data_IF_677069222355
#
_entry.id   IF_677069222355
#
_cell.length_a   1.000
_cell.length_b   1.000
_cell.length_c   1.000
_cell.angle_alpha   90.00
_cell.angle_beta   90.00
_cell.angle_gamma   90.00
#
_symmetry.space_group_name_H-M   'P 1'
#
loop_
_entity.id
_entity.type
_entity.pdbx_description
1 polymer ?
#
# COMPACT_ATOMS: atom_id res chain seq x y z
N UNK A 1 -24.76 4.83 8.95
CA UNK A 1 -23.56 5.71 7.87
C UNK A 1 -22.64 4.59 7.94
N UNK A 2 -22.69 3.83 6.92
CA UNK A 2 -21.60 2.60 6.49
C UNK A 2 -20.54 3.01 5.76
N UNK A 3 -19.30 3.16 6.87
CA UNK A 3 -18.13 3.31 6.22
C UNK A 3 -17.84 1.76 5.64
N UNK A 4 -17.59 1.94 4.03
CA UNK A 4 -16.42 1.19 3.38
C UNK A 4 -15.23 0.80 3.96
N UNK A 5 -14.91 -0.14 4.56
CA UNK A 5 -13.41 -0.78 4.25
C UNK A 5 -12.71 -0.59 3.47
N UNK A 6 -12.01 0.58 3.02
CA UNK A 6 -11.10 0.46 2.15
C UNK A 6 -10.21 -0.69 2.29
N UNK A 7 -9.56 -1.36 1.38
CA UNK A 7 -8.33 -2.24 1.60
C UNK A 7 -7.25 -1.49 1.99
N UNK A 8 -6.42 -2.51 2.54
CA UNK A 8 -5.19 -1.64 2.14
C UNK A 8 -4.09 -0.91 0.55
N UNK A 9 -4.88 -0.02 0.73
CA UNK A 9 -3.73 0.75 -0.42
C UNK A 9 -2.72 0.81 0.00
N UNK A 10 -1.58 -0.26 -0.82
CA UNK A 10 -0.35 0.17 -1.42
C UNK A 10 -0.05 1.56 -1.86
N UNK A 11 0.34 2.33 -0.99
CA UNK A 11 1.47 3.56 -1.27
C UNK A 11 2.72 3.01 -1.29
N UNK A 12 3.41 3.51 -2.48
CA UNK A 12 4.93 3.14 -2.41
C UNK A 12 5.06 4.60 -2.88
N UNK A 13 6.37 4.86 -1.77
CA UNK A 13 6.83 6.34 -1.49
C UNK A 13 8.01 6.23 -2.24
N UNK A 14 8.06 7.31 -3.54
CA UNK A 14 9.44 7.18 -4.41
C UNK A 14 10.37 8.52 -4.13
N UNK A 15 11.77 8.06 -3.88
CA UNK A 15 12.30 9.85 -3.32
C UNK A 15 13.25 10.01 -5.00
N UNK A 16 12.52 11.05 -5.71
CA UNK A 16 13.31 11.29 -6.75
C UNK A 16 14.38 12.07 -6.78
N UNK A 17 15.27 11.87 -7.58
CA UNK A 17 16.50 12.88 -7.82
C UNK A 17 16.24 14.17 -7.69
N UNK A 18 17.10 15.21 -7.47
CA UNK A 18 17.07 16.28 -7.16
C UNK A 18 16.76 17.20 -8.57
N UNK A 19 17.32 16.86 -9.70
CA UNK A 19 17.54 16.81 -10.85
C UNK A 19 15.77 17.12 -11.55
N UNK A 20 14.54 15.92 -10.74
CA UNK A 20 13.45 16.43 -11.05
C UNK A 20 12.50 17.67 -10.53
N UNK A 21 13.50 18.11 -9.20
CA UNK A 21 12.09 18.85 -8.24
C UNK A 21 11.87 20.07 -9.23
N UNK A 22 13.08 20.63 -10.15
CA UNK A 22 13.24 22.00 -10.91
C UNK A 22 12.62 21.66 -12.02
N UNK A 23 11.51 22.55 -12.67
CA UNK A 23 10.89 23.19 -11.53
C UNK A 23 9.78 21.98 -11.10
N UNK A 24 8.83 22.71 -10.23
CA UNK A 24 8.54 22.06 -9.07
C UNK A 24 7.17 21.11 -10.11
N UNK A 25 6.40 21.65 -10.90
CA UNK A 25 5.78 21.20 -11.53
C UNK A 25 6.14 20.22 -12.45
N UNK A 26 7.22 19.44 -12.58
CA UNK A 26 8.09 19.01 -13.82
C UNK A 26 7.58 17.53 -13.79
N UNK A 27 7.21 17.47 -12.35
CA UNK A 27 6.52 15.85 -11.73
C UNK A 27 5.47 15.66 -12.36
N UNK A 28 4.45 16.31 -12.06
CA UNK A 28 3.14 16.60 -12.19
C UNK A 28 2.49 16.22 -14.05
N UNK A 29 3.38 17.33 -14.30
CA UNK A 29 3.35 17.49 -16.22
C UNK A 29 3.61 16.00 -16.69
N UNK A 30 5.27 15.61 -16.13
CA UNK A 30 5.90 13.89 -16.66
C UNK A 30 4.69 12.71 -16.70
N UNK A 31 3.89 12.62 -15.33
CA UNK A 31 3.17 12.13 -14.98
C UNK A 31 1.56 12.26 -15.94
N UNK A 32 1.32 13.38 -16.14
CA UNK A 32 0.10 13.16 -16.92
C UNK A 32 0.76 13.55 -17.90
N UNK A 33 1.84 13.56 -19.32
CA UNK A 33 2.26 13.20 -20.36
C UNK A 33 1.98 11.72 -20.30
N UNK A 34 2.75 10.83 -19.56
CA UNK A 34 3.38 9.74 -19.84
C UNK A 34 1.53 8.74 -19.51
N UNK A 35 1.13 9.29 -18.74
CA UNK A 35 -0.37 8.60 -18.97
C UNK A 35 -1.39 8.90 -19.55
N UNK A 36 -0.75 10.22 -20.37
CA UNK A 36 -1.81 10.14 -22.10
C UNK A 36 -1.18 9.60 -23.05
N UNK A 37 0.06 8.94 -23.24
CA UNK A 37 0.33 8.04 -23.85
C UNK A 37 0.00 6.80 -23.52
N UNK A 38 0.32 6.35 -22.03
CA UNK A 38 -0.15 5.10 -21.82
C UNK A 38 -1.50 4.13 -22.14
N UNK A 39 -2.85 5.80 -22.12
CA UNK A 39 -4.13 5.41 -21.95
C UNK A 39 -4.76 5.20 -23.17
N UNK A 40 -3.79 5.30 -24.49
CA UNK A 40 -3.65 5.14 -25.94
C UNK A 40 -3.80 3.45 -25.82
N UNK A 41 -2.47 3.31 -25.65
CA UNK A 41 -2.22 1.86 -25.38
C UNK A 41 -3.18 0.69 -24.91
N UNK A 42 -3.34 1.19 -23.23
CA UNK A 42 -4.36 1.25 -22.44
C UNK A 42 -5.54 1.48 -22.52
N UNK A 43 -6.29 1.66 -23.30
CA UNK A 43 -7.40 2.86 -23.27
C UNK A 43 -8.88 2.12 -22.47
N UNK A 44 -8.44 0.69 -22.12
CA UNK A 44 -9.57 -0.10 -21.24
C UNK A 44 -9.90 0.75 -19.75
N UNK A 45 -8.28 1.33 -19.39
CA UNK A 45 -7.89 1.64 -17.68
C UNK A 45 -8.90 3.11 -17.83
N UNK A 46 -8.68 3.94 -18.72
CA UNK A 46 -9.76 5.05 -19.45
C UNK A 46 -11.30 4.98 -19.02
N UNK A 47 -12.22 3.52 -18.63
CA UNK A 47 -13.29 3.38 -19.01
C UNK A 47 -13.93 3.15 -17.53
N UNK A 48 -15.19 2.80 -17.15
CA UNK A 48 -15.67 2.27 -15.38
C UNK A 48 -15.58 1.31 -15.79
N UNK A 49 -16.01 0.79 -14.68
CA UNK A 49 -16.14 -0.69 -14.17
C UNK A 49 -17.78 -0.74 -13.90
N UNK A 50 -18.73 -1.71 -14.29
CA UNK A 50 -20.12 -2.20 -14.07
C UNK A 50 -20.30 -2.85 -13.87
N UNK A 51 -21.43 -3.65 -13.01
CA UNK A 51 -21.50 -4.49 -12.87
C UNK A 51 -23.20 -5.27 -13.56
N UNK A 52 -22.79 -6.02 -14.47
CA UNK A 52 -24.16 -6.57 -15.42
C UNK A 52 -24.41 -7.91 -14.66
N UNK A 53 -25.95 -8.20 -15.25
CA UNK A 53 -26.84 -9.43 -14.95
C UNK A 53 -25.70 -10.71 -14.58
N UNK A 54 -26.11 -11.35 -13.39
CA UNK A 54 -25.09 -12.61 -12.94
C UNK A 54 -23.77 -11.82 -12.16
N UNK A 55 -23.95 -11.33 -12.02
CA UNK A 55 -22.44 -11.08 -11.20
C UNK A 55 -21.03 -10.44 -11.38
N UNK A 56 -21.18 -10.53 -12.91
CA UNK A 56 -20.29 -10.54 -13.59
C UNK A 56 -19.19 -8.84 -13.38
N UNK A 57 -18.09 -8.23 -13.69
CA UNK A 57 -17.79 -7.07 -13.91
C UNK A 57 -17.24 -7.10 -15.07
N UNK A 58 -17.92 -5.85 -15.84
CA UNK A 58 -17.58 -4.91 -17.25
C UNK A 58 -16.86 -4.16 -17.35
N UNK A 59 -15.85 -3.43 -18.28
CA UNK A 59 -14.99 -2.44 -18.74
C UNK A 59 -16.03 -1.87 -19.91
N UNK A 60 -16.70 -0.42 -19.13
CA UNK A 60 -17.26 0.62 -20.11
C UNK A 60 -16.26 1.04 -20.86
N UNK A 61 -15.57 1.16 -21.90
CA UNK A 61 -15.04 2.18 -22.35
C UNK A 61 -15.43 3.21 -23.03
N UNK A 62 -15.74 4.28 -22.08
CA UNK A 62 -16.68 5.34 -22.52
C UNK A 62 -15.45 6.73 -22.21
N UNK A 63 -14.13 6.78 -22.64
CA UNK A 63 -13.27 7.77 -22.88
C UNK A 63 -13.46 8.87 -21.74
N UNK A 64 -13.97 9.02 -20.66
CA UNK A 64 -13.84 9.76 -19.54
C UNK A 64 -12.66 9.95 -19.50
N UNK A 65 -11.77 9.39 -19.25
CA UNK A 65 -10.59 9.46 -18.74
C UNK A 65 -10.67 8.80 -17.00
N UNK A 66 -9.11 9.10 -16.73
CA UNK A 66 -8.27 8.77 -15.21
C UNK A 66 -8.38 10.23 -14.87
N UNK A 67 -9.01 10.28 -13.77
CA UNK A 67 -8.21 11.48 -12.59
C UNK A 67 -6.65 11.17 -12.18
N UNK A 68 -6.28 12.50 -12.31
CA UNK A 68 -5.02 12.91 -11.78
C UNK A 68 -5.05 13.59 -10.59
N UNK A 69 -5.10 13.61 -9.68
CA UNK A 69 -4.77 14.70 -8.75
C UNK A 69 -3.49 14.70 -7.76
N UNK A 70 -2.75 16.12 -7.94
CA UNK A 70 -2.03 16.47 -7.27
C UNK A 70 -2.14 17.41 -5.93
N UNK A 71 -1.25 16.70 -5.01
CA UNK A 71 -1.40 17.56 -3.73
C UNK A 71 0.16 17.65 -3.48
N UNK A 72 0.05 19.18 -2.27
CA UNK A 72 1.46 19.19 -1.82
C UNK A 72 1.14 19.15 -0.20
N UNK A 73 2.17 18.65 0.20
CA UNK A 73 2.17 18.78 1.98
C UNK A 73 3.27 19.24 2.66
N UNK A 74 3.82 20.59 3.44
CA UNK A 74 4.74 20.67 4.26
C UNK A 74 5.15 19.41 5.09
N UNK A 75 4.36 18.72 5.24
CA UNK A 75 4.56 17.74 6.41
C UNK A 75 6.33 16.97 5.39
N UNK A 76 6.56 16.73 6.83
CA UNK A 76 7.94 15.70 6.73
C UNK A 76 7.80 14.20 6.44
N UNK A 77 8.33 13.69 5.56
CA UNK A 77 8.14 12.25 5.58
C UNK A 77 9.22 11.80 6.28
N UNK A 78 9.29 11.11 7.72
CA UNK A 78 10.35 10.37 8.29
C UNK A 78 9.91 9.23 7.94
N UNK A 79 11.11 8.44 7.27
CA UNK A 79 11.14 6.72 6.47
C UNK A 79 11.87 6.76 7.90
N UNK A 80 11.80 6.81 9.58
CA UNK A 80 12.48 6.39 10.84
C UNK A 80 11.42 5.43 11.02
N UNK A 81 10.58 4.87 10.41
CA UNK A 81 9.60 4.13 10.93
C UNK A 81 10.06 2.24 10.54
N UNK A 82 10.83 2.03 9.39
CA UNK A 82 11.28 0.94 8.65
C UNK A 82 12.54 0.58 9.41
N UNK A 83 13.56 1.27 9.76
CA UNK A 83 14.94 1.43 10.74
C UNK A 83 14.45 1.25 12.18
N UNK A 84 13.66 1.67 12.56
CA UNK A 84 13.08 1.38 13.99
C UNK A 84 12.36 0.34 13.84
N UNK A 85 10.97 -0.18 12.91
CA UNK A 85 10.89 -1.66 13.08
C UNK A 85 11.81 -2.65 12.73
N UNK A 86 12.29 -2.16 12.11
CA UNK A 86 13.49 -3.80 11.86
C UNK A 86 14.38 -3.64 13.04
N UNK A 87 14.56 -2.42 13.77
CA UNK A 87 15.28 -2.39 15.28
C UNK A 87 14.61 -3.18 15.52
N UNK A 88 13.16 -2.41 16.39
CA UNK A 88 12.46 -3.02 17.62
C UNK A 88 12.46 -4.88 17.00
N UNK A 89 12.21 -5.54 15.58
CA UNK A 89 11.94 -6.87 15.87
C UNK A 89 13.22 -7.40 16.06
N UNK A 90 14.30 -7.36 15.52
CA UNK A 90 15.76 -7.58 16.22
C UNK A 90 15.88 -7.61 17.18
N UNK A 91 15.66 -6.48 18.37
CA UNK A 91 15.44 -6.33 19.45
C UNK A 91 14.57 -7.45 20.24
N UNK A 92 13.66 -8.04 19.73
CA UNK A 92 12.60 -8.72 20.30
C UNK A 92 12.98 -9.95 20.34
N UNK A 93 13.52 -10.30 19.14
CA UNK A 93 14.10 -11.70 18.57
C UNK A 93 15.74 -11.65 19.51
N UNK A 94 16.50 -11.07 19.88
CA UNK A 94 17.50 -10.61 20.55
C UNK A 94 17.21 -11.37 21.92
N UNK A 95 15.96 -11.11 22.45
CA UNK A 95 15.47 -11.34 23.80
C UNK A 95 14.74 -12.38 24.05
N UNK A 96 14.39 -13.23 22.94
CA UNK A 96 13.69 -14.53 23.02
C UNK A 96 15.05 -15.95 23.61
N UNK A 97 15.23 -15.86 24.61
CA UNK A 97 16.28 -16.83 24.91
C UNK A 97 15.58 -17.77 25.14
N UNK A 98 16.90 -19.29 24.42
CA UNK A 98 16.30 -20.83 24.70
C UNK A 98 15.65 -21.14 26.18
N UNK A 99 15.72 -20.68 26.58
CA UNK A 99 14.76 -20.80 28.47
C UNK A 99 13.61 -20.03 28.67
N UNK A 100 13.23 -18.93 28.00
CA UNK A 100 11.78 -18.83 27.54
C UNK A 100 10.85 -19.36 26.28
N UNK A 101 12.15 -19.79 25.71
CA UNK A 101 11.10 -20.66 24.54
C UNK A 101 10.61 -22.38 24.98
N UNK A 102 11.83 -22.60 26.25
CA UNK A 102 11.02 -23.55 27.00
C UNK A 102 10.39 -23.73 27.97
N UNK A 103 10.21 -22.77 28.37
CA UNK A 103 9.05 -22.35 29.96
C UNK A 103 7.71 -22.30 29.03
N UNK A 104 8.04 -21.53 27.97
CA UNK A 104 6.41 -21.59 26.93
C UNK A 104 6.08 -22.57 26.64
N UNK A 105 6.76 -23.63 26.26
CA UNK A 105 6.55 -24.78 25.79
C UNK A 105 6.13 -26.20 26.67
N UNK A 106 6.61 -25.69 27.94
CA UNK A 106 6.26 -26.42 29.13
C UNK A 106 5.07 -26.11 29.65
N UNK A 107 4.54 -24.95 29.64
CA UNK A 107 3.12 -24.37 30.10
C UNK A 107 2.27 -24.86 28.62
N UNK A 108 2.75 -24.78 27.95
CA UNK A 108 1.72 -25.58 25.98
C UNK A 108 1.83 -26.72 26.52
N UNK A 109 2.53 -27.61 26.92
CA UNK A 109 2.07 -29.10 26.95
C UNK A 109 1.34 -29.48 28.14
N UNK A 110 1.05 -28.30 29.10
CA UNK A 110 0.04 -28.48 30.49
C UNK A 110 -1.18 -28.47 30.05
N UNK A 111 -1.87 -27.59 28.63
CA UNK A 111 -2.98 -27.20 28.26
C UNK A 111 -3.07 -28.57 27.51
N UNK A 112 -4.23 -29.18 27.98
CA UNK A 112 -5.59 -30.63 27.44
C UNK A 112 -6.10 -30.06 26.48
N UNK A 113 -6.48 -28.60 26.62
CA UNK A 113 -7.72 -28.44 25.28
C UNK A 113 -7.19 -26.93 24.93
N UNK A 114 -6.60 -26.26 23.52
CA UNK A 114 -6.06 -25.42 23.00
C UNK A 114 -7.00 -24.95 22.30
N UNK A 115 -8.58 -25.34 22.30
CA UNK A 115 -9.82 -24.79 21.02
C UNK A 115 -10.13 -23.67 21.70
N UNK A 116 -9.93 -22.91 23.12
CA UNK A 116 -10.44 -21.70 23.67
C UNK A 116 -9.31 -20.51 23.10
N UNK A 117 -8.49 -20.21 22.49
CA UNK A 117 -8.43 -19.57 21.75
C UNK A 117 -8.01 -19.28 19.86
#
# INVERSE_FOLDING_TARGET
>A
MKTREEGPTLVEIIKPPQEWLTPPEAIAEALKRSLSKLLISFHPLAGRLTRIPRGRLEIQCNGIGVPLTEAESEATLVLKSLSYAAGRIRETISKVTNEYVNSTIHFLKGIDDLSQF
#
